data_IF_409656271018
#
_entry.id   IF_409656271018
#
_cell.length_a   1.000
_cell.length_b   1.000
_cell.length_c   1.000
_cell.angle_alpha   90.00
_cell.angle_beta   90.00
_cell.angle_gamma   90.00
#
_symmetry.space_group_name_H-M   'P 1'
#
loop_
_entity.id
_entity.type
_entity.pdbx_description
1 polymer ?
#
# COMPACT_ATOMS: atom_id res chain seq x y z
N UNK A 1 26.42 -3.61 0.39
CA UNK A 1 26.25 -4.51 -1.06
C UNK A 1 25.89 -3.41 -2.09
N UNK A 2 26.09 -3.16 -2.85
CA UNK A 2 25.19 -2.68 -3.70
C UNK A 2 24.63 -3.68 -5.17
N UNK A 3 23.47 -2.79 -5.00
CA UNK A 3 22.01 -2.91 -5.76
C UNK A 3 22.41 -2.55 -7.26
N UNK A 4 22.08 -3.57 -8.15
CA UNK A 4 22.14 -3.59 -9.94
C UNK A 4 20.81 -2.71 -10.34
N UNK A 5 19.77 -2.78 -9.91
CA UNK A 5 18.62 -2.84 -10.63
C UNK A 5 16.93 -3.19 -9.55
N UNK A 6 15.95 -2.29 -10.16
CA UNK A 6 14.60 -3.07 -9.84
C UNK A 6 14.11 -4.08 -10.96
N UNK A 7 13.72 -4.61 -10.66
CA UNK A 7 13.11 -5.87 -11.70
C UNK A 7 11.49 -5.10 -11.20
N UNK A 8 10.95 -4.82 -12.64
CA UNK A 8 9.20 -4.33 -12.84
C UNK A 8 8.60 -5.31 -13.68
N UNK A 9 7.42 -5.30 -13.32
CA UNK A 9 6.92 -6.12 -13.57
C UNK A 9 5.24 -5.17 -14.69
N UNK A 10 5.81 -4.44 -15.00
CA UNK A 10 5.00 -3.34 -15.25
C UNK A 10 4.00 -3.61 -16.94
N UNK A 11 4.94 -4.44 -17.27
CA UNK A 11 4.57 -4.38 -18.94
C UNK A 11 3.73 -5.94 -18.93
N UNK A 12 3.73 -6.35 -17.80
CA UNK A 12 2.85 -7.85 -17.76
C UNK A 12 1.61 -7.70 -16.51
N UNK A 13 1.37 -6.66 -15.84
CA UNK A 13 0.50 -6.46 -14.80
C UNK A 13 0.19 -4.64 -14.94
N UNK A 14 -1.60 -4.76 -15.57
CA UNK A 14 -2.03 -3.67 -15.68
C UNK A 14 -3.44 -3.33 -14.50
N UNK A 15 -3.09 -3.89 -13.84
CA UNK A 15 -4.57 -3.89 -12.41
C UNK A 15 -4.06 -2.57 -11.77
N UNK A 16 -4.87 -1.25 -11.78
CA UNK A 16 -4.86 -0.15 -11.17
C UNK A 16 -4.34 -0.06 -9.74
N UNK A 17 -4.39 -0.88 -9.21
CA UNK A 17 -3.55 -1.09 -7.69
C UNK A 17 -2.44 -1.28 -7.79
N UNK A 18 -2.04 -2.03 -9.15
CA UNK A 18 0.03 -1.56 -9.52
C UNK A 18 0.27 -0.61 -9.50
N UNK A 19 -0.33 0.73 -9.83
CA UNK A 19 0.22 1.88 -10.15
C UNK A 19 0.94 2.45 -8.78
N UNK A 20 0.69 2.25 -7.59
CA UNK A 20 1.10 2.98 -6.22
C UNK A 20 2.92 2.36 -6.43
N UNK A 21 2.66 0.74 -6.53
CA UNK A 21 4.39 0.11 -6.88
C UNK A 21 4.74 0.64 -7.74
N UNK A 22 4.80 1.37 -8.82
CA UNK A 22 5.43 1.62 -9.82
C UNK A 22 6.16 2.85 -9.37
N UNK A 23 4.98 3.84 -9.15
CA UNK A 23 5.53 5.20 -8.33
C UNK A 23 6.55 4.80 -7.13
N UNK A 24 6.41 3.89 -6.66
CA UNK A 24 7.57 3.55 -5.51
C UNK A 24 9.10 2.86 -6.25
N UNK A 25 8.96 1.95 -7.10
CA UNK A 25 9.77 1.69 -8.33
C UNK A 25 10.36 2.95 -8.45
N UNK A 26 9.69 3.83 -9.14
CA UNK A 26 10.11 5.14 -9.95
C UNK A 26 11.06 5.89 -8.83
N UNK A 27 10.44 6.14 -7.58
CA UNK A 27 11.37 7.02 -6.73
C UNK A 27 12.59 6.30 -6.12
N UNK A 28 12.29 5.19 -6.05
CA UNK A 28 13.77 4.60 -5.43
C UNK A 28 14.58 4.13 -6.38
N UNK A 29 14.32 3.65 -7.77
CA UNK A 29 15.30 3.85 -8.76
C UNK A 29 15.36 5.43 -9.22
N UNK A 30 15.31 6.25 -9.58
CA UNK A 30 15.82 7.71 -8.88
C UNK A 30 16.40 7.82 -8.20
N UNK A 31 15.98 7.83 -6.96
CA UNK A 31 16.85 7.89 -5.77
C UNK A 31 18.58 7.15 -5.76
N UNK A 32 18.09 6.01 -5.84
CA UNK A 32 19.70 5.19 -6.06
C UNK A 32 20.31 4.96 -7.16
N UNK A 33 19.88 5.85 -8.43
CA UNK A 33 20.17 5.66 -9.53
C UNK A 33 20.30 4.28 -10.16
N UNK A 34 19.03 3.35 -9.98
CA UNK A 34 19.30 2.27 -10.44
C UNK A 34 18.23 2.15 -11.74
N UNK A 35 18.67 1.32 -12.85
CA UNK A 35 18.03 0.73 -13.84
C UNK A 35 16.84 0.02 -13.45
N UNK A 36 15.06 0.65 -14.09
CA UNK A 36 14.20 -0.85 -14.15
C UNK A 36 14.89 -1.62 -15.18
N UNK A 37 14.68 -2.80 -15.34
CA UNK A 37 15.23 -4.13 -15.25
C UNK A 37 13.29 -4.90 -16.00
N UNK A 38 12.98 -4.79 -17.08
CA UNK A 38 11.54 -5.70 -17.50
C UNK A 38 11.85 -6.97 -16.52
N UNK A 39 10.89 -7.70 -16.02
CA UNK A 39 10.52 -8.72 -15.89
C UNK A 39 10.92 -10.01 -16.51
N UNK A 40 12.25 -10.98 -16.84
CA UNK A 40 11.65 -11.21 -17.80
C UNK A 40 10.55 -12.42 -17.38
N UNK A 41 9.20 -12.72 -19.15
CA UNK A 41 8.60 -13.81 -19.19
C UNK A 41 9.11 -14.97 -18.59
N UNK A 42 7.90 -15.59 -18.03
CA UNK A 42 8.01 -17.21 -17.93
C UNK A 42 8.45 -17.61 -18.91
N UNK A 43 9.23 -19.08 -18.85
CA UNK A 43 9.78 -20.04 -20.00
C UNK A 43 8.61 -19.83 -20.72
N UNK A 44 7.63 -20.32 -20.57
CA UNK A 44 6.75 -21.30 -21.70
C UNK A 44 5.47 -19.75 -21.96
N UNK A 45 5.88 -18.25 -21.84
CA UNK A 45 4.59 -17.08 -21.39
C UNK A 45 4.61 -16.33 -20.47
N UNK A 46 3.72 -15.64 -20.68
CA UNK A 46 3.58 -14.26 -19.97
C UNK A 46 2.84 -14.82 -18.21
N UNK A 47 2.20 -16.40 -18.46
CA UNK A 47 1.34 -16.64 -17.56
C UNK A 47 2.08 -17.86 -16.79
N UNK A 48 2.36 -17.71 -15.30
CA UNK A 48 2.76 -19.43 -15.20
C UNK A 48 1.79 -20.38 -15.51
N UNK A 49 2.50 -21.54 -16.60
CA UNK A 49 1.77 -22.80 -16.81
C UNK A 49 2.02 -23.85 -15.49
N UNK A 50 1.50 -24.79 -15.97
CA UNK A 50 1.40 -26.10 -15.25
C UNK A 50 3.38 -26.30 -15.48
N UNK A 51 3.66 -26.45 -16.55
CA UNK A 51 4.61 -26.86 -16.44
C UNK A 51 5.75 -25.74 -16.19
N UNK A 52 5.51 -24.84 -16.08
CA UNK A 52 6.63 -23.52 -15.29
C UNK A 52 6.46 -23.87 -13.71
N UNK A 53 5.69 -24.33 -13.42
CA UNK A 53 5.33 -24.53 -11.68
C UNK A 53 6.06 -25.68 -10.94
N UNK A 54 5.84 -26.97 -12.25
CA UNK A 54 6.27 -28.15 -12.65
C UNK A 54 8.15 -27.93 -12.38
N UNK A 55 8.90 -27.07 -13.33
CA UNK A 55 10.46 -27.23 -13.53
C UNK A 55 10.87 -25.91 -12.41
N UNK A 56 10.03 -24.83 -11.46
CA UNK A 56 10.15 -24.41 -10.94
C UNK A 56 9.67 -24.78 -9.33
N UNK A 57 9.87 -25.89 -9.53
CA UNK A 57 9.28 -26.44 -7.78
C UNK A 57 10.75 -26.83 -7.05
N UNK A 58 11.01 -26.40 -5.69
CA UNK A 58 12.04 -26.69 -5.17
C UNK A 58 13.34 -27.62 -5.36
N UNK A 59 13.20 -28.66 -6.10
CA UNK A 59 13.98 -29.61 -6.50
C UNK A 59 14.68 -29.34 -7.64
N UNK A 60 13.76 -28.39 -8.44
CA UNK A 60 14.45 -28.26 -10.18
C UNK A 60 15.08 -26.85 -9.67
N UNK A 61 15.34 -25.81 -8.92
CA UNK A 61 15.37 -24.63 -8.57
C UNK A 61 16.52 -24.16 -8.89
N UNK A 62 17.36 -25.15 -8.43
CA UNK A 62 19.08 -25.26 -8.81
C UNK A 62 19.64 -25.03 -10.19
N UNK A 63 18.44 -25.49 -10.99
CA UNK A 63 19.04 -25.88 -12.25
C UNK A 63 18.57 -24.34 -13.07
N UNK A 64 17.57 -24.25 -12.18
CA UNK A 64 17.12 -23.05 -13.39
C UNK A 64 17.85 -21.33 -12.72
N UNK A 65 18.63 -21.29 -11.55
CA UNK A 65 19.14 -20.34 -11.85
C UNK A 65 20.95 -20.70 -12.25
N UNK A 66 21.07 -21.54 -12.81
CA UNK A 66 22.40 -21.93 -13.47
C UNK A 66 22.09 -21.55 -15.04
N UNK A 67 20.74 -21.85 -15.54
CA UNK A 67 20.37 -21.39 -17.08
C UNK A 67 20.20 -19.89 -16.98
N UNK A 68 19.39 -19.20 -16.29
CA UNK A 68 19.46 -18.32 -16.00
C UNK A 68 20.35 -17.33 -16.00
N UNK A 69 21.50 -17.47 -15.77
CA UNK A 69 22.84 -16.36 -15.35
C UNK A 69 22.74 -15.98 -14.18
N UNK A 70 23.95 -16.06 -13.11
CA UNK A 70 24.00 -15.17 -12.16
C UNK A 70 24.04 -13.74 -11.97
N UNK A 71 23.78 -12.77 -11.54
CA UNK A 71 24.78 -11.57 -11.26
C UNK A 71 25.01 -11.66 -9.91
N UNK A 72 26.27 -11.37 -9.63
CA UNK A 72 26.67 -11.12 -7.67
C UNK A 72 25.61 -10.14 -7.14
N UNK A 73 25.31 -8.76 -7.85
CA UNK A 73 24.93 -7.63 -7.31
C UNK A 73 23.45 -8.04 -7.30
N UNK A 74 22.33 -7.87 -6.10
CA UNK A 74 21.00 -7.98 -5.44
C UNK A 74 20.59 -7.08 -6.36
N UNK A 75 19.76 -7.35 -7.07
CA UNK A 75 17.99 -6.60 -7.40
C UNK A 75 16.79 -6.38 -6.65
N UNK A 76 16.26 -5.21 -6.49
CA UNK A 76 14.70 -5.28 -5.91
C UNK A 76 13.66 -5.88 -6.78
N UNK A 77 12.80 -6.23 -5.99
CA UNK A 77 11.53 -7.09 -6.38
C UNK A 77 10.02 -7.07 -5.62
N UNK A 78 9.08 -5.86 -5.94
CA UNK A 78 7.94 -5.75 -5.69
C UNK A 78 7.34 -7.10 -5.73
N UNK A 79 6.31 -7.17 -4.70
CA UNK A 79 5.50 -8.48 -4.58
C UNK A 79 4.29 -7.90 -3.93
N UNK A 80 2.81 -7.85 -4.73
CA UNK A 80 1.60 -7.68 -4.49
C UNK A 80 1.34 -9.35 -3.94
N UNK A 81 0.97 -9.57 -2.81
CA UNK A 81 1.01 -10.85 -2.02
C UNK A 81 2.37 -11.84 -2.14
N UNK A 82 2.74 -12.92 -1.78
CA UNK A 82 3.36 -13.69 -1.28
C UNK A 82 3.10 -14.41 -2.92
N UNK A 83 4.16 -15.10 -3.29
CA UNK A 83 4.33 -15.41 -4.92
C UNK A 83 3.84 -17.17 -4.33
N UNK A 84 2.79 -17.79 -5.37
CA UNK A 84 2.69 -19.23 -5.33
C UNK A 84 3.52 -19.59 -6.09
N UNK A 85 4.53 -19.50 -6.86
CA UNK A 85 5.33 -20.31 -7.22
C UNK A 85 7.07 -19.59 -7.97
N UNK A 86 7.88 -20.48 -7.86
CA UNK A 86 9.12 -20.40 -7.79
C UNK A 86 9.12 -19.95 -9.09
N UNK A 87 10.57 -19.04 -9.48
CA UNK A 87 10.87 -18.48 -10.90
C UNK A 87 11.98 -17.23 -10.18
N UNK A 88 12.22 -16.54 -11.42
CA UNK A 88 13.16 -15.67 -11.95
C UNK A 88 12.98 -14.59 -10.26
N UNK A 89 11.77 -14.27 -9.84
CA UNK A 89 11.43 -13.48 -8.39
C UNK A 89 12.31 -14.12 -7.30
N UNK A 90 12.19 -15.52 -7.30
CA UNK A 90 13.12 -16.06 -6.04
C UNK A 90 14.38 -16.34 -6.02
N UNK A 91 15.12 -16.17 -7.43
CA UNK A 91 16.65 -16.38 -7.21
C UNK A 91 17.30 -15.97 -6.00
N UNK A 92 17.96 -16.62 -5.58
CA UNK A 92 18.91 -15.82 -3.99
C UNK A 92 19.42 -14.20 -4.22
N UNK A 93 19.79 -13.89 -5.71
CA UNK A 93 19.95 -12.58 -5.58
C UNK A 93 19.15 -11.61 -6.13
N UNK A 94 17.80 -12.16 -5.82
CA UNK A 94 16.70 -11.35 -5.78
C UNK A 94 15.82 -10.84 -4.56
N UNK A 95 15.60 -9.44 -3.92
CA UNK A 95 15.67 -9.22 -2.75
C UNK A 95 14.26 -8.44 -2.91
N UNK A 96 13.07 -9.74 -2.09
CA UNK A 96 11.72 -8.93 -2.12
C UNK A 96 11.48 -8.25 -1.33
N UNK A 97 10.24 -7.23 -2.07
CA UNK A 97 9.83 -6.57 -1.37
C UNK A 97 8.03 -6.82 -0.99
N UNK A 98 7.41 -7.68 -0.06
CA UNK A 98 6.25 -7.71 -0.01
C UNK A 98 5.41 -7.03 0.70
N UNK A 99 4.18 -6.60 -0.53
CA UNK A 99 3.61 -5.43 0.41
C UNK A 99 2.14 -6.28 1.00
N UNK A 100 1.23 -6.41 0.29
CA UNK A 100 0.03 -7.19 1.00
C UNK A 100 0.62 -8.95 1.72
N UNK A 101 0.99 -8.98 2.68
CA UNK A 101 1.15 -10.21 3.64
C UNK A 101 0.45 -10.70 4.57
N UNK A 102 -0.43 -11.12 4.14
CA UNK A 102 -1.84 -11.47 4.89
C UNK A 102 -1.31 -12.80 5.67
N UNK A 103 -2.31 -13.01 6.86
CA UNK A 103 -2.10 -14.04 7.77
C UNK A 103 -1.95 -15.29 7.29
N UNK A 104 -2.74 -15.37 6.17
CA UNK A 104 -3.21 -16.82 5.57
C UNK A 104 -2.26 -17.60 4.78
N UNK A 105 -1.19 -16.57 3.91
CA UNK A 105 -0.07 -16.25 3.33
C UNK A 105 1.17 -16.69 3.61
N UNK A 106 1.02 -16.23 5.08
CA UNK A 106 2.64 -16.11 5.62
C UNK A 106 3.53 -17.53 5.57
N UNK A 107 2.57 -18.48 5.46
CA UNK A 107 3.37 -19.77 5.15
C UNK A 107 4.08 -20.35 3.74
N UNK A 108 3.86 -18.77 3.01
CA UNK A 108 4.63 -18.44 2.16
C UNK A 108 6.16 -17.90 1.71
N UNK A 109 6.08 -17.12 3.06
CA UNK A 109 7.45 -16.57 3.00
C UNK A 109 8.78 -17.66 2.94
N UNK A 110 8.64 -18.70 4.02
CA UNK A 110 9.93 -19.28 4.46
C UNK A 110 10.07 -20.03 2.83
N UNK A 111 9.35 -20.89 2.28
CA UNK A 111 9.19 -21.66 1.39
C UNK A 111 9.21 -21.11 -0.21
N UNK A 112 9.56 -19.60 0.05
CA UNK A 112 9.40 -18.84 -1.33
C UNK A 112 10.82 -18.39 -1.45
N UNK A 113 11.04 -17.99 0.03
CA UNK A 113 12.44 -16.78 0.31
C UNK A 113 13.53 -17.19 1.10
N UNK A 114 13.00 -18.73 1.47
CA UNK A 114 14.63 -18.95 2.34
C UNK A 114 15.92 -19.11 1.86
N UNK A 115 15.93 -18.43 0.65
CA UNK A 115 17.54 -18.13 0.07
C UNK A 115 18.12 -17.36 0.09
N UNK A 116 16.64 -15.97 0.41
CA UNK A 116 17.10 -14.04 0.34
C UNK A 116 17.87 -13.45 0.98
N UNK A 117 18.97 -12.76 0.63
CA UNK A 117 19.93 -12.13 1.95
C UNK A 117 19.05 -11.48 2.86
N UNK A 118 18.19 -10.31 2.31
CA UNK A 118 17.01 -10.49 2.93
C UNK A 118 15.41 -10.29 2.40
N UNK A 119 14.55 -10.16 3.37
CA UNK A 119 13.11 -10.76 3.24
C UNK A 119 12.53 -9.06 3.43
N UNK A 120 12.21 -8.09 2.55
CA UNK A 120 11.32 -7.07 3.27
C UNK A 120 9.69 -6.85 3.49
N UNK A 121 9.31 -7.07 4.21
CA UNK A 121 7.55 -7.16 4.40
C UNK A 121 7.27 -5.47 5.02
N UNK A 122 6.30 -5.09 4.29
CA UNK A 122 5.43 -4.21 4.54
C UNK A 122 4.35 -3.75 5.48
N UNK A 123 4.15 -5.24 6.19
CA UNK A 123 2.94 -5.47 7.15
C UNK A 123 3.99 -5.76 8.56
N UNK A 124 3.59 -5.18 10.04
CA UNK A 124 4.83 -5.28 11.17
C UNK A 124 4.39 -6.51 12.14
N UNK A 125 3.11 -7.06 11.76
CA UNK A 125 2.22 -8.26 12.38
C UNK A 125 2.44 -9.29 11.70
N UNK A 126 2.70 -9.28 10.44
CA UNK A 126 3.14 -10.31 9.66
C UNK A 126 4.94 -10.48 9.94
N UNK A 127 5.50 -9.68 9.88
CA UNK A 127 6.97 -9.29 10.35
C UNK A 127 6.91 -10.35 11.95
N UNK A 128 6.41 -9.55 12.98
CA UNK A 128 6.25 -10.64 14.42
C UNK A 128 6.17 -11.50 14.44
N UNK A 129 5.04 -12.23 13.66
CA UNK A 129 5.33 -13.54 14.00
C UNK A 129 5.96 -14.39 12.82
N UNK A 130 7.10 -13.84 11.53
CA UNK A 130 7.57 -14.60 10.34
C UNK A 130 9.41 -14.65 11.62
N UNK A 131 9.39 -14.01 12.32
CA UNK A 131 10.43 -13.52 13.14
C UNK A 131 10.42 -14.73 14.50
N UNK A 132 9.30 -14.73 14.74
CA UNK A 132 9.06 -15.53 15.85
C UNK A 132 9.13 -17.31 15.26
N UNK A 133 8.56 -17.59 14.60
CA UNK A 133 8.26 -18.64 13.61
C UNK A 133 9.28 -19.10 12.97
N UNK A 134 9.80 -18.27 12.18
CA UNK A 134 11.01 -18.39 11.34
C UNK A 134 12.39 -17.33 11.82
N UNK A 135 12.96 -18.00 12.58
CA UNK A 135 14.61 -17.01 13.15
C UNK A 135 15.01 -17.05 12.65
N UNK A 136 15.70 -17.73 11.85
CA UNK A 136 16.87 -17.69 10.77
C UNK A 136 16.95 -16.80 9.50
N UNK A 137 15.43 -16.93 9.09
CA UNK A 137 14.71 -16.20 7.77
C UNK A 137 15.52 -14.67 7.98
N UNK A 138 15.35 -13.60 6.72
CA UNK A 138 16.52 -12.29 6.74
C UNK A 138 15.51 -11.34 6.68
N UNK A 139 14.44 -11.55 7.92
CA UNK A 139 13.14 -10.33 8.15
C UNK A 139 12.98 -9.17 8.25
N UNK A 140 12.74 -8.23 7.78
CA UNK A 140 12.72 -6.82 7.59
C UNK A 140 11.70 -6.26 7.71
N UNK A 141 11.04 -5.23 8.38
CA UNK A 141 9.76 -4.51 8.20
C UNK A 141 10.43 -3.24 7.56
N UNK A 142 9.71 -3.22 6.74
CA UNK A 142 9.47 -1.61 5.50
C UNK A 142 8.01 -0.95 5.13
N UNK A 143 7.88 0.04 5.91
CA UNK A 143 6.93 0.63 6.23
C UNK A 143 5.91 1.17 4.63
N UNK A 144 5.20 1.28 4.33
CA UNK A 144 4.21 1.74 3.34
C UNK A 144 4.92 3.50 2.98
N UNK A 145 4.87 3.78 2.31
CA UNK A 145 5.40 5.02 1.97
C UNK A 145 4.74 6.01 0.90
N UNK A 146 5.19 7.20 0.51
CA UNK A 146 5.12 8.19 -0.10
C UNK A 146 6.62 8.65 -1.08
N UNK A 147 5.91 8.93 -2.59
CA UNK A 147 7.18 9.70 -2.94
C UNK A 147 7.25 10.95 -2.38
N UNK A 148 8.98 11.50 -2.45
CA UNK A 148 8.90 13.18 -1.49
C UNK A 148 8.32 14.17 -2.72
N UNK A 149 8.25 14.09 -3.86
CA UNK A 149 8.14 14.69 -4.85
C UNK A 149 6.45 14.66 -4.26
N UNK A 150 5.44 14.12 -3.83
CA UNK A 150 4.38 13.97 -3.47
C UNK A 150 3.85 14.91 -1.83
N UNK A 151 4.71 15.81 -1.81
CA UNK A 151 5.15 16.11 -0.62
C UNK A 151 4.28 17.86 -0.76
N UNK A 152 2.82 17.97 -0.30
CA UNK A 152 2.46 19.23 -0.77
C UNK A 152 3.37 20.68 -0.16
N UNK A 153 3.08 21.50 -1.30
CA UNK A 153 3.72 22.81 -0.66
C UNK A 153 2.53 23.90 -0.58
N UNK A 154 1.66 23.49 -1.07
CA UNK A 154 -0.20 24.02 -0.57
C UNK A 154 -0.62 23.30 -0.66
N UNK A 155 -1.79 24.29 -0.20
CA UNK A 155 -3.69 23.43 0.09
C UNK A 155 -4.10 23.82 -1.38
N UNK A 156 -5.02 22.70 -1.64
CA UNK A 156 -5.02 22.70 -2.90
C UNK A 156 -7.04 23.06 -2.67
N UNK A 157 -7.81 23.79 -3.86
CA UNK A 157 -9.12 23.79 -3.53
C UNK A 157 -10.10 22.43 -3.51
N UNK A 158 -10.73 22.71 -2.24
CA UNK A 158 -11.78 22.15 -1.69
C UNK A 158 -13.13 22.14 -1.99
N UNK A 159 -13.92 21.41 -2.93
CA UNK A 159 -15.05 21.54 -2.87
C UNK A 159 -16.27 20.16 -3.14
N UNK A 160 -15.38 18.74 -2.44
CA UNK A 160 -16.00 17.75 -1.78
C UNK A 160 -16.08 17.91 -0.30
N UNK A 161 -16.76 17.71 0.47
CA UNK A 161 -16.90 18.03 1.59
C UNK A 161 -16.50 16.46 2.41
N UNK A 162 -16.59 15.18 2.10
CA UNK A 162 -16.67 14.05 1.86
C UNK A 162 -16.58 12.93 1.35
N UNK A 163 -15.03 12.35 1.40
CA UNK A 163 -14.97 11.31 0.55
C UNK A 163 -14.67 9.99 1.32
N UNK A 164 -15.22 9.09 0.74
CA UNK A 164 -15.01 7.31 1.08
C UNK A 164 -14.73 6.69 -0.17
N UNK A 165 -13.48 6.31 -0.28
CA UNK A 165 -12.89 5.76 -1.09
C UNK A 165 -12.43 4.04 -1.34
N UNK A 166 -11.93 3.45 -2.08
CA UNK A 166 -11.42 1.76 -2.01
C UNK A 166 -12.39 1.21 -1.15
N UNK A 167 -11.40 0.24 0.09
CA UNK A 167 -12.30 -0.74 1.31
C UNK A 167 -12.51 0.22 2.72
N UNK A 168 -13.42 1.07 2.04
CA UNK A 168 -13.51 1.90 3.52
C UNK A 168 -14.35 0.65 4.33
N UNK A 169 -14.66 1.00 5.96
CA UNK A 169 -15.20 0.37 6.83
C UNK A 169 -16.71 0.41 6.55
N UNK A 170 -17.56 -0.44 6.57
CA UNK A 170 -18.67 -0.53 6.46
C UNK A 170 -19.65 0.56 6.96
N UNK A 171 -19.42 0.50 8.64
CA UNK A 171 -20.02 1.39 9.55
C UNK A 171 -19.86 2.96 9.01
N UNK A 172 -18.62 3.48 8.60
CA UNK A 172 -18.00 4.80 8.12
C UNK A 172 -18.92 4.97 6.51
N UNK A 173 -18.92 4.18 6.39
CA UNK A 173 -20.18 4.03 4.99
C UNK A 173 -21.43 4.55 5.32
N UNK A 174 -22.05 3.94 6.14
CA UNK A 174 -23.35 4.12 6.93
C UNK A 174 -23.36 5.55 7.55
N UNK A 175 -22.60 5.68 8.36
CA UNK A 175 -22.31 7.07 8.93
C UNK A 175 -22.02 7.85 7.72
N UNK A 176 -21.31 8.11 6.91
CA UNK A 176 -20.91 8.78 5.94
C UNK A 176 -22.36 9.50 5.26
N UNK A 177 -23.34 8.07 4.75
CA UNK A 177 -24.78 8.51 4.19
C UNK A 177 -25.67 8.90 5.19
N UNK A 178 -25.96 8.66 6.47
CA UNK A 178 -26.51 9.14 7.55
C UNK A 178 -26.32 10.51 7.53
N UNK A 179 -25.27 10.88 7.77
CA UNK A 179 -24.73 12.15 8.09
C UNK A 179 -25.14 13.03 6.87
N UNK A 180 -24.72 12.41 5.50
CA UNK A 180 -25.11 13.54 4.27
C UNK A 180 -26.92 13.63 4.01
N UNK A 181 -27.51 12.37 5.06
CA UNK A 181 -29.39 12.41 4.91
C UNK A 181 -29.60 13.13 5.64
N UNK A 182 -28.65 13.91 6.79
CA UNK A 182 -29.19 14.56 8.19
C UNK A 182 -28.60 16.13 7.79
N UNK A 183 -28.14 16.30 6.79
CA UNK A 183 -26.92 17.36 6.12
C UNK A 183 -27.07 17.66 4.48
N UNK A 184 -28.18 17.92 3.94
CA UNK A 184 -28.26 17.87 2.20
C UNK A 184 -27.66 18.74 2.39
N UNK A 185 -26.95 19.84 2.27
CA UNK A 185 -25.76 20.64 1.88
C UNK A 185 -24.43 20.11 1.99
N UNK A 186 -24.06 18.90 2.40
CA UNK A 186 -23.50 18.08 2.58
C UNK A 186 -22.60 17.71 1.28
N UNK A 187 -21.91 17.49 0.46
CA UNK A 187 -21.09 16.43 -0.98
C UNK A 187 -20.52 15.55 -0.12
N UNK A 188 -21.73 14.63 -0.22
CA UNK A 188 -20.23 13.29 0.07
C UNK A 188 -20.04 12.53 -1.19
N UNK A 189 -19.26 12.49 -1.71
CA UNK A 189 -18.83 11.35 -2.30
C UNK A 189 -18.23 10.21 -2.17
N UNK A 190 -18.80 8.86 -3.14
CA UNK A 190 -18.29 7.34 -2.33
C UNK A 190 -17.81 6.55 -3.44
N UNK A 191 -17.25 5.64 -3.87
CA UNK A 191 -17.09 4.56 -4.80
C UNK A 191 -18.23 3.20 -4.11
N UNK A 192 -18.86 3.02 -5.14
CA UNK A 192 -19.74 1.95 -5.14
C UNK A 192 -19.47 1.12 -6.84
N UNK A 193 -20.62 -0.07 -6.49
CA UNK A 193 -20.22 -1.07 -8.04
C UNK A 193 -21.50 -0.68 -8.45
N UNK A 194 -21.27 -1.10 -9.17
CA UNK A 194 -22.22 -1.21 -10.44
C UNK A 194 -22.05 -1.72 -11.82
N UNK A 195 -22.64 -2.70 -11.90
CA UNK A 195 -22.57 -3.97 -13.50
C UNK A 195 -21.19 -4.24 -12.86
N UNK A 196 -20.95 -5.22 -11.74
CA UNK A 196 -19.39 -5.28 -11.62
C UNK A 196 -18.20 -4.60 -11.73
N UNK A 197 -18.18 -3.13 -11.87
CA UNK A 197 -17.15 -2.19 -11.75
C UNK A 197 -16.98 -1.42 -10.68
N UNK A 198 -16.02 -0.47 -10.37
CA UNK A 198 -16.01 0.42 -9.62
C UNK A 198 -16.56 1.70 -9.74
N UNK A 199 -17.48 2.68 -9.39
CA UNK A 199 -18.08 3.82 -9.64
C UNK A 199 -18.11 4.87 -8.85
N UNK A 200 -18.19 6.05 -9.28
CA UNK A 200 -18.41 7.23 -8.32
C UNK A 200 -19.73 7.79 -8.22
N UNK A 201 -20.19 7.64 -7.15
CA UNK A 201 -21.55 8.38 -6.71
C UNK A 201 -21.30 9.48 -6.11
N UNK A 202 -21.85 10.46 -6.26
CA UNK A 202 -22.60 11.74 -5.54
C UNK A 202 -24.31 12.14 -5.52
N UNK A 203 -24.58 12.18 -4.26
CA UNK A 203 -26.12 12.27 -3.74
C UNK A 203 -26.88 10.94 -4.46
N UNK A 204 -25.91 10.10 -4.76
CA UNK A 204 -27.37 8.27 -4.90
C UNK A 204 -26.92 8.57 -6.56
N UNK A 205 -26.29 9.47 -7.14
CA UNK A 205 -26.10 10.00 -8.56
C UNK A 205 -24.49 9.21 -8.78
N UNK A 206 -24.46 8.55 -10.45
CA UNK A 206 -23.24 8.60 -10.81
C UNK A 206 -22.60 9.68 -11.20
N UNK A 207 -20.89 9.57 -11.11
CA UNK A 207 -20.44 10.82 -11.74
C UNK A 207 -19.58 10.29 -12.47
N UNK A 208 -18.77 10.97 -13.01
CA UNK A 208 -18.00 10.72 -14.50
C UNK A 208 -16.25 10.96 -13.60
N UNK A 209 -16.32 10.54 -12.49
CA UNK A 209 -14.88 11.12 -12.12
C UNK A 209 -13.72 10.14 -12.11
N UNK A 210 -13.78 9.33 -13.20
CA UNK A 210 -12.76 7.98 -13.86
C UNK A 210 -11.95 7.55 -13.09
N UNK A 211 -11.63 6.60 -13.71
CA UNK A 211 -11.00 5.34 -12.63
C UNK A 211 -9.77 5.42 -12.44
N UNK A 212 -9.00 5.89 -13.28
CA UNK A 212 -7.43 5.93 -12.82
C UNK A 212 -7.10 6.40 -11.66
N UNK A 213 -5.30 5.70 -11.04
CA UNK A 213 -4.89 6.21 -9.99
C UNK A 213 -4.72 8.29 -10.33
N UNK A 214 -4.55 8.99 -11.74
CA UNK A 214 -4.55 10.49 -11.34
C UNK A 214 -6.23 10.45 -11.04
N UNK A 215 -6.68 10.35 -11.59
CA UNK A 215 -8.17 10.79 -11.39
C UNK A 215 -8.76 10.29 -9.86
N UNK A 216 -8.23 9.55 -9.02
CA UNK A 216 -8.38 9.24 -7.73
C UNK A 216 -7.61 10.36 -7.03
N UNK A 217 -6.49 11.04 -7.13
CA UNK A 217 -5.58 11.67 -6.78
C UNK A 217 -6.19 12.95 -6.91
N UNK A 218 -6.80 13.58 -7.80
CA UNK A 218 -7.44 14.82 -8.07
C UNK A 218 -8.70 15.07 -7.33
N UNK A 219 -9.17 13.98 -7.57
CA UNK A 219 -10.79 13.48 -6.22
C UNK A 219 -9.87 13.88 -4.95
N UNK A 220 -9.31 13.20 -4.75
CA UNK A 220 -8.55 13.52 -3.21
C UNK A 220 -8.43 15.19 -2.86
N UNK A 221 -7.56 15.34 -3.97
CA UNK A 221 -7.19 17.13 -4.06
C UNK A 221 -8.50 18.01 -3.77
N UNK A 222 -9.40 17.42 -4.30
CA UNK A 222 -10.82 17.88 -3.94
C UNK A 222 -11.30 18.06 -2.51
N UNK A 223 -11.08 16.70 -1.50
CA UNK A 223 -11.78 16.78 -0.73
C UNK A 223 -11.36 17.20 0.65
N UNK A 224 -12.36 17.76 1.49
CA UNK A 224 -12.14 18.15 2.75
C UNK A 224 -11.81 17.11 3.66
N UNK A 225 -12.56 16.01 3.72
CA UNK A 225 -12.42 15.20 5.00
C UNK A 225 -12.79 14.04 4.12
N UNK A 226 -11.76 13.00 4.43
CA UNK A 226 -11.63 11.22 3.88
C UNK A 226 -12.08 10.33 5.23
N UNK A 227 -12.79 9.34 4.38
CA UNK A 227 -12.70 8.39 5.66
C UNK A 227 -12.16 7.21 5.32
N UNK A 228 -11.08 6.81 6.29
CA UNK A 228 -10.23 5.97 6.55
C UNK A 228 -10.37 5.05 6.99
N UNK A 229 -10.04 3.82 6.64
CA UNK A 229 -9.96 2.24 7.37
C UNK A 229 -8.56 1.16 7.17
N UNK A 230 -8.32 0.46 8.26
CA UNK A 230 -7.80 -0.37 8.04
C UNK A 230 -8.23 -1.56 7.46
N UNK A 231 -8.02 -2.90 6.86
CA UNK A 231 -8.21 -3.92 6.19
C UNK A 231 -8.19 -4.57 7.35
N UNK A 232 -9.06 -5.64 7.79
CA UNK A 232 -9.17 -6.34 8.58
C UNK A 232 -10.07 -6.20 9.95
N UNK A 233 -10.56 -5.12 9.86
CA UNK A 233 -10.78 -4.23 10.87
C UNK A 233 -12.61 -4.72 10.87
N UNK A 234 -13.09 -5.60 9.76
CA UNK A 234 -14.36 -5.69 9.84
C UNK A 234 -14.40 -7.48 9.02
N UNK A 235 -15.77 -7.93 9.42
CA UNK A 235 -15.87 -9.18 8.90
C UNK A 235 -15.76 -9.71 7.38
N UNK A 236 -16.03 -8.67 6.87
CA UNK A 236 -16.04 -9.01 5.22
C UNK A 236 -14.95 -8.80 4.62
N UNK A 237 -13.32 -8.49 5.23
CA UNK A 237 -12.13 -8.72 5.17
C UNK A 237 -11.44 -9.61 5.74
N UNK A 238 -11.99 -9.80 7.06
CA UNK A 238 -10.93 -10.86 7.90
C UNK A 238 -10.84 -12.29 7.27
N UNK A 239 -11.44 -12.82 6.32
CA UNK A 239 -11.35 -13.99 5.89
C UNK A 239 -10.53 -13.48 4.82
N UNK A 240 -10.43 -12.76 3.70
CA UNK A 240 -8.84 -12.38 3.07
C UNK A 240 -7.66 -12.14 4.07
N UNK A 241 -7.95 -11.29 5.17
CA UNK A 241 -6.80 -10.86 5.66
C UNK A 241 -6.28 -11.21 6.78
N UNK A 242 -6.89 -12.20 7.85
CA UNK A 242 -6.87 -13.46 8.66
C UNK A 242 -6.63 -12.40 9.69
N UNK A 243 -7.27 -11.50 9.76
CA UNK A 243 -7.33 -10.29 10.95
C UNK A 243 -6.06 -8.90 10.59
N UNK A 244 -5.39 -9.73 9.79
CA UNK A 244 -4.10 -8.18 9.68
C UNK A 244 -5.01 -7.11 9.60
N UNK A 245 -4.34 -6.15 10.34
CA UNK A 245 -4.92 -4.53 9.92
C UNK A 245 -3.64 -4.20 10.13
N UNK A 246 -2.95 -3.94 8.69
CA UNK A 246 -1.79 -2.81 8.34
C UNK A 246 -1.85 -1.20 8.04
N UNK A 247 -1.30 -0.61 8.58
CA UNK A 247 -1.47 0.63 7.49
C UNK A 247 -1.09 0.88 6.30
N UNK A 248 -2.50 1.53 5.54
CA UNK A 248 -2.15 1.78 4.06
C UNK A 248 -2.09 2.67 3.55
N UNK A 249 -1.09 2.46 2.28
CA UNK A 249 -1.11 3.99 1.63
C UNK A 249 -2.03 5.02 1.22
N UNK A 250 -3.25 5.03 1.59
CA UNK A 250 -4.75 5.74 1.76
C UNK A 250 -4.13 6.80 2.71
N UNK A 251 -3.64 6.65 3.55
CA UNK A 251 -3.38 7.45 4.87
C UNK A 251 -2.51 8.71 4.37
N UNK A 252 -1.65 7.81 3.85
CA UNK A 252 -0.24 8.92 3.09
C UNK A 252 -0.38 9.50 1.80
N UNK A 253 -1.71 9.45 1.06
CA UNK A 253 -2.33 9.65 -0.24
C UNK A 253 -3.22 10.77 0.70
N UNK A 254 -4.01 10.48 1.58
CA UNK A 254 -4.59 11.57 2.06
C UNK A 254 -3.65 12.72 2.82
N UNK A 255 -3.41 12.57 3.26
CA UNK A 255 -2.32 13.54 4.10
C UNK A 255 -1.47 14.27 2.87
N UNK A 256 -1.20 13.78 1.58
CA UNK A 256 -0.66 14.30 0.40
C UNK A 256 -1.57 15.25 0.02
N UNK A 257 -2.70 14.89 0.10
CA UNK A 257 -3.87 15.86 -0.98
C UNK A 257 -4.38 17.04 0.52
N UNK A 258 -3.64 17.06 1.98
CA UNK A 258 -4.25 17.95 2.41
C UNK A 258 -5.87 17.87 2.66
N UNK A 259 -5.64 16.64 3.55
CA UNK A 259 -7.50 16.20 3.77
C UNK A 259 -7.05 16.04 4.86
N UNK A 260 -8.31 16.11 6.00
CA UNK A 260 -8.49 15.58 7.19
C UNK A 260 -8.96 14.64 7.13
N UNK A 261 -8.89 13.68 8.00
CA UNK A 261 -9.03 12.65 7.97
C UNK A 261 -9.53 12.12 9.60
N UNK A 262 -10.68 10.87 8.72
CA UNK A 262 -11.83 10.71 10.17
C UNK A 262 -11.68 8.71 10.19
N UNK A 263 -11.39 7.61 10.97
CA UNK A 263 -11.28 6.19 10.53
C UNK A 263 -11.31 5.82 11.59
N UNK A 264 -11.93 4.74 11.07
CA UNK A 264 -11.84 3.30 12.15
C UNK A 264 -10.74 2.13 11.86
N UNK A 265 -9.74 2.43 13.08
CA UNK A 265 -8.56 1.82 12.52
C UNK A 265 -7.99 1.29 13.96
N UNK A 266 -7.05 0.02 14.17
CA UNK A 266 -6.47 -0.46 15.35
C UNK A 266 -5.52 0.68 16.50
N UNK A 267 -5.49 0.12 17.37
CA UNK A 267 -4.25 0.62 18.49
C UNK A 267 -3.02 -0.19 18.27
N UNK A 268 -3.14 -0.72 16.95
CA UNK A 268 -1.95 -2.01 17.13
C UNK A 268 -0.47 -1.20 16.67
N UNK A 269 0.89 -1.35 17.02
CA UNK A 269 2.01 -1.48 16.90
C UNK A 269 2.63 -0.50 15.93
N UNK A 270 2.32 -0.80 14.49
CA UNK A 270 2.62 -0.12 13.48
C UNK A 270 1.93 0.95 13.32
N UNK A 271 0.12 1.66 13.74
CA UNK A 271 -0.30 2.57 13.51
C UNK A 271 0.26 3.64 14.40
N UNK A 272 0.97 3.22 16.19
CA UNK A 272 1.44 3.99 16.88
C UNK A 272 2.72 3.95 16.14
N UNK A 273 3.65 3.14 16.16
CA UNK A 273 4.79 3.36 15.61
C UNK A 273 5.13 4.92 14.19
N UNK A 274 4.41 4.25 13.20
CA UNK A 274 4.08 5.71 12.03
C UNK A 274 3.31 6.50 12.59
N UNK A 275 2.38 6.61 13.92
CA UNK A 275 1.86 8.24 14.61
C UNK A 275 0.80 8.62 13.75
N UNK A 276 -0.08 7.46 13.53
CA UNK A 276 -1.39 7.81 12.15
C UNK A 276 -2.16 8.36 13.00
N UNK A 277 -2.76 8.39 14.68
CA UNK A 277 -3.12 9.70 15.17
C UNK A 277 -3.05 10.76 15.10
N UNK A 278 -1.39 11.28 14.72
CA UNK A 278 -1.27 12.66 14.69
C UNK A 278 -1.74 13.41 13.16
N UNK A 279 -2.39 12.07 12.35
CA UNK A 279 -3.16 12.80 11.35
C UNK A 279 -4.56 12.54 10.73
N UNK A 280 -4.91 11.44 11.75
CA UNK A 280 -5.86 10.83 11.54
C UNK A 280 -7.29 10.76 12.63
N UNK A 281 -8.10 11.19 12.62
CA UNK A 281 -8.98 11.23 13.97
C UNK A 281 -9.70 9.99 14.05
N UNK A 282 -9.22 9.02 15.44
CA UNK A 282 -10.36 7.79 15.49
C UNK A 282 -11.30 7.94 15.64
N UNK A 283 -12.50 7.07 15.52
CA UNK A 283 -13.61 6.90 15.85
C UNK A 283 -14.79 6.02 15.84
N UNK A 284 -15.36 5.55 16.84
CA UNK A 284 -16.19 4.00 16.87
C UNK A 284 -17.57 3.85 17.29
N UNK A 285 -17.62 5.34 16.98
CA UNK A 285 -19.13 5.70 17.17
C UNK A 285 -19.51 6.52 16.08
N UNK A 286 -21.35 6.30 16.09
CA UNK A 286 -21.96 7.58 15.18
C UNK A 286 -21.45 8.97 15.67
N UNK A 287 -21.77 8.62 16.99
CA UNK A 287 -21.74 10.29 17.81
C UNK A 287 -20.52 11.12 17.37
N UNK A 288 -19.48 10.17 18.00
CA UNK A 288 -18.23 10.62 17.74
C UNK A 288 -17.62 10.98 16.00
N UNK A 289 -17.88 9.94 14.94
CA UNK A 289 -18.35 10.58 13.90
C UNK A 289 -19.36 11.81 13.63
N UNK A 290 -19.93 12.16 13.77
CA UNK A 290 -21.04 12.78 13.82
C UNK A 290 -20.02 14.37 13.92
N UNK A 291 -19.79 14.44 15.51
CA UNK A 291 -19.61 15.58 16.21
C UNK A 291 -18.04 15.67 15.04
N UNK A 292 -17.01 15.11 15.24
CA UNK A 292 -15.72 15.55 14.00
C UNK A 292 -15.90 15.96 13.13
N UNK A 293 -16.59 15.03 12.06
CA UNK A 293 -16.97 16.03 11.04
C UNK A 293 -17.45 17.05 10.75
N UNK A 294 -19.17 17.06 12.03
CA UNK A 294 -19.12 18.59 11.94
C UNK A 294 -18.08 19.34 12.45
N UNK A 295 -17.12 19.27 13.53
CA UNK A 295 -16.40 20.13 13.50
C UNK A 295 -15.42 20.29 12.65
N UNK A 296 -14.79 19.28 12.11
CA UNK A 296 -14.09 19.25 10.50
C UNK A 296 -14.52 20.37 9.41
N UNK A 297 -15.89 20.27 9.38
CA UNK A 297 -16.51 20.94 8.21
C UNK A 297 -16.39 22.28 8.22
N UNK A 298 -16.55 23.11 9.36
CA UNK A 298 -16.34 24.07 9.90
C UNK A 298 -15.18 24.69 9.70
N UNK A 299 -14.32 23.93 10.14
CA UNK A 299 -12.25 24.10 10.57
C UNK A 299 -11.85 24.01 9.10
N UNK A 300 -11.32 25.39 8.34
CA UNK A 300 -10.61 24.96 7.22
C UNK A 300 -9.03 24.39 7.42
N UNK A 301 -8.69 23.48 7.06
CA UNK A 301 -7.43 22.87 6.91
C UNK A 301 -5.98 24.26 6.80
N UNK A 302 -5.49 24.50 7.28
CA UNK A 302 -4.57 25.59 7.58
C UNK A 302 -3.01 24.99 7.63
N UNK A 303 -2.08 26.24 7.65
CA UNK A 303 -0.85 26.12 7.52
C UNK A 303 -0.18 25.04 8.91
N UNK A 304 -1.28 25.24 10.09
CA UNK A 304 -0.54 23.68 10.84
C UNK A 304 -1.04 22.79 10.66
N UNK A 305 -1.76 22.30 10.17
CA UNK A 305 -2.20 20.99 9.52
C UNK A 305 -1.53 20.86 8.25
N UNK A 306 -0.72 21.91 7.36
CA UNK A 306 -0.07 21.44 6.45
C UNK A 306 1.20 21.19 7.00
N UNK A 307 1.51 21.63 7.83
CA UNK A 307 2.86 21.94 8.81
C UNK A 307 2.88 19.91 9.23
N UNK A 308 1.99 19.74 9.98
CA UNK A 308 1.94 18.49 10.28
C UNK A 308 1.38 17.74 9.52
N UNK A 309 0.98 17.43 8.07
CA UNK A 309 0.95 16.49 7.13
C UNK A 309 2.47 16.32 6.38
N UNK A 310 3.21 17.52 6.07
CA UNK A 310 4.28 17.42 5.65
C UNK A 310 5.47 16.82 6.44
N UNK A 311 5.58 17.48 7.83
CA UNK A 311 6.46 16.63 8.77
C UNK A 311 6.17 14.65 8.81
N UNK A 312 4.88 14.44 8.98
CA UNK A 312 4.24 12.95 8.72
C UNK A 312 5.05 12.44 7.82
N UNK A 313 5.04 13.29 6.20
CA UNK A 313 4.93 12.51 4.77
C UNK A 313 6.82 12.73 5.17
N UNK A 314 7.71 13.48 5.26
CA UNK A 314 8.86 13.82 5.24
C UNK A 314 9.62 12.79 6.46
N UNK A 315 8.47 11.99 7.56
CA UNK A 315 9.51 11.35 8.03
C UNK A 315 8.98 9.67 7.54
N UNK A 316 8.22 10.17 6.22
CA UNK A 316 8.14 8.07 5.81
C UNK A 316 7.88 8.32 4.26
N UNK A 317 8.61 9.05 3.66
CA UNK A 317 9.17 9.11 2.47
C UNK A 317 9.99 7.74 1.62
N UNK A 318 9.30 7.74 0.32
CA UNK A 318 9.91 6.29 -0.40
C UNK A 318 11.35 6.36 -0.61
N UNK A 319 11.94 7.34 -0.46
CA UNK A 319 13.19 7.51 -0.67
C UNK A 319 14.17 7.27 1.02
N UNK A 320 13.48 7.51 1.98
CA UNK A 320 13.79 7.07 3.18
C UNK A 320 13.61 5.47 3.19
N UNK A 321 12.62 4.70 2.60
CA UNK A 321 12.56 3.79 2.83
C UNK A 321 13.85 2.89 1.82
N UNK A 322 14.21 3.31 0.66
CA UNK A 322 15.73 2.97 -0.20
C UNK A 322 16.75 3.27 0.76
N UNK A 323 17.05 3.99 1.63
CA UNK A 323 18.09 4.25 2.64
C UNK A 323 18.02 3.27 3.83
N UNK A 324 16.64 2.84 4.02
CA UNK A 324 16.85 1.39 4.71
C UNK A 324 16.98 0.35 4.26
N UNK A 325 16.64 0.49 3.21
CA UNK A 325 17.00 -1.05 2.10
C UNK A 325 18.36 -1.17 2.22
N UNK A 326 19.05 0.05 1.97
CA UNK A 326 20.68 -0.20 1.41
C UNK A 326 21.53 -0.49 2.76
N UNK A 327 20.59 0.37 4.06
CA UNK A 327 20.92 -0.09 5.17
C UNK A 327 21.46 -1.21 5.33
N UNK A 328 19.82 -1.75 5.77
CA UNK A 328 19.90 -3.44 5.90
C UNK A 328 20.63 -4.76 4.96
N UNK A 329 21.04 -4.40 3.80
CA UNK A 329 22.09 -4.84 2.56
C UNK A 329 23.31 -4.80 3.07
N UNK A 330 23.83 -3.48 3.56
CA UNK A 330 25.28 -3.13 4.02
C UNK A 330 25.74 -4.05 5.02
N UNK A 331 24.35 -4.32 5.89
CA UNK A 331 25.07 -5.35 7.42
C UNK A 331 24.71 -6.79 7.24
N UNK A 332 24.12 -7.21 6.23
CA UNK A 332 23.89 -8.49 5.78
C UNK A 332 25.54 -9.06 4.62
#
# INVERSE_FOLDING_TARGET
>A
MNLRSIITARHIQNAPFWQIVWEWEDAIASYLRLPLVKQQPYLFGSKATKLDRLLFRPCVFPYSEFLLGQSDLPALRFHINPPWVHGYHTRSNVVPIVIDCWRNELHRIPVMFRRQKAIFVCNLEAVNILKASEPLLPIHYLPVSLPESDIPNEIPQKDIDILSYGRTHPDLVQWGHQFASEHPEVRFCWIGTHEGRPVWYEKGQKTEMGSSRQALMQVLARSRIVLQSSPGMHAQEFERTGGFSPVTPRFFEAAAKCCHMVGIYPENDEFRRLRIADICQRVTTYSEFHDEVKRLLITRFGTNELTRNQAFLRANTTERRAEDIIRVLQLS
#
